data_IF_453011021769
#
_entry.id   IF_453011021769
#
_cell.length_a   1.000
_cell.length_b   1.000
_cell.length_c   1.000
_cell.angle_alpha   90.00
_cell.angle_beta   90.00
_cell.angle_gamma   90.00
#
_symmetry.space_group_name_H-M   'P 1'
#
loop_
_entity.id
_entity.type
_entity.pdbx_description
1 polymer ?
#
# COMPACT_ATOMS: atom_id res chain seq x y z
N UNK A 1 16.65 -4.00 -9.68
CA UNK A 1 15.47 -4.14 -10.38
C UNK A 1 15.04 -2.66 -11.30
N UNK A 2 14.76 -2.55 -12.57
CA UNK A 2 14.61 -1.21 -13.01
C UNK A 2 12.37 -1.10 -13.20
N UNK A 3 11.60 -0.31 -12.48
CA UNK A 3 10.64 -0.40 -12.87
C UNK A 3 10.16 0.91 -13.78
N UNK A 4 9.00 0.74 -14.44
CA UNK A 4 8.46 1.96 -15.21
C UNK A 4 7.00 2.02 -14.87
N UNK A 5 6.54 3.58 -14.44
CA UNK A 5 5.56 3.52 -14.05
C UNK A 5 4.84 4.99 -14.62
N UNK A 6 3.67 5.36 -15.02
CA UNK A 6 3.06 6.03 -15.71
C UNK A 6 2.77 7.18 -14.17
N UNK A 7 2.74 8.82 -14.54
CA UNK A 7 2.66 9.46 -13.77
C UNK A 7 1.42 9.30 -12.57
N UNK A 8 0.48 8.65 -13.46
CA UNK A 8 -1.08 8.33 -12.91
C UNK A 8 -0.94 6.85 -11.76
N UNK A 9 -0.20 6.18 -12.54
CA UNK A 9 0.45 5.37 -11.82
C UNK A 9 1.47 5.64 -9.71
N UNK A 10 2.33 5.96 -10.15
CA UNK A 10 3.06 6.98 -9.15
C UNK A 10 2.10 7.85 -8.32
N UNK A 11 1.09 8.12 -8.25
CA UNK A 11 0.30 9.09 -8.27
C UNK A 11 -0.74 8.20 -7.21
N UNK A 12 -0.97 7.21 -7.74
CA UNK A 12 -1.64 6.66 -7.11
C UNK A 12 -1.01 5.67 -5.80
N UNK A 13 0.12 5.15 -6.51
CA UNK A 13 0.82 4.48 -5.29
C UNK A 13 1.27 5.44 -4.22
N UNK A 14 1.58 6.98 -4.85
CA UNK A 14 1.75 7.73 -3.31
C UNK A 14 0.98 7.96 -2.51
N UNK A 15 -0.42 8.14 -3.08
CA UNK A 15 -1.36 8.31 -2.38
C UNK A 15 -1.85 7.01 -1.46
N UNK A 16 -2.09 5.92 -1.60
CA UNK A 16 -2.08 4.56 -1.04
C UNK A 16 -1.07 4.39 0.01
N UNK A 17 0.38 4.69 -0.38
CA UNK A 17 1.52 4.15 0.64
C UNK A 17 1.15 5.31 1.20
N UNK A 18 0.97 6.54 1.28
CA UNK A 18 0.78 7.98 1.92
C UNK A 18 -0.56 7.40 3.50
N UNK A 19 -1.91 7.23 2.54
CA UNK A 19 -2.81 6.60 3.50
C UNK A 19 -2.73 5.10 4.83
N UNK A 20 -1.45 3.90 3.84
CA UNK A 20 -0.71 3.30 4.80
C UNK A 20 -0.10 3.52 5.84
N UNK A 21 0.85 4.68 5.89
CA UNK A 21 1.73 4.98 6.85
C UNK A 21 0.30 5.66 7.81
N UNK A 22 0.12 6.77 7.44
CA UNK A 22 -1.31 7.27 8.21
C UNK A 22 -2.39 6.14 9.81
N UNK A 23 -2.42 5.06 8.77
CA UNK A 23 -3.10 4.06 9.26
C UNK A 23 -2.29 3.44 9.98
N UNK A 24 -1.16 3.22 9.59
CA UNK A 24 0.08 2.74 10.58
C UNK A 24 0.60 3.04 11.59
N UNK A 25 0.51 4.92 11.41
CA UNK A 25 1.02 5.51 12.32
C UNK A 25 0.07 5.66 13.52
N UNK A 26 -1.42 5.71 13.30
CA UNK A 26 -2.20 6.21 13.88
C UNK A 26 -2.88 4.66 14.79
N UNK A 27 -2.10 3.52 14.53
CA UNK A 27 -2.68 2.63 15.19
C UNK A 27 -1.85 2.55 16.76
N UNK A 28 -2.96 2.17 17.58
CA UNK A 28 -2.10 1.59 19.13
C UNK A 28 -1.77 0.51 19.05
N UNK A 29 -0.02 0.13 18.98
CA UNK A 29 -0.01 -1.44 19.11
C UNK A 29 -0.56 -2.18 20.36
N UNK A 30 -0.46 -1.39 21.29
CA UNK A 30 -0.93 -1.80 22.96
C UNK A 30 -2.47 -2.53 23.23
N UNK A 31 -3.12 -1.39 22.09
CA UNK A 31 -4.57 -1.96 22.67
C UNK A 31 -5.66 -1.14 21.57
N UNK A 32 -5.60 -1.87 20.40
CA UNK A 32 -6.97 -1.31 19.00
C UNK A 32 -8.22 -1.56 20.17
N UNK A 33 -8.62 -0.01 19.91
CA UNK A 33 -9.45 0.21 20.72
C UNK A 33 -10.86 -0.45 19.96
N UNK A 34 -12.28 0.10 20.56
CA UNK A 34 -13.40 -0.26 19.34
C UNK A 34 -13.42 0.51 18.15
N UNK A 35 -12.53 1.42 18.05
CA UNK A 35 -12.79 2.54 17.23
C UNK A 35 -11.28 2.22 15.96
N UNK A 36 -10.82 1.32 16.16
CA UNK A 36 -9.70 0.72 15.08
C UNK A 36 -9.89 0.26 13.99
N UNK A 37 -9.14 0.95 13.06
CA UNK A 37 -9.74 0.44 11.97
C UNK A 37 -9.82 -1.22 11.40
N UNK A 38 -10.49 -1.94 10.76
CA UNK A 38 -10.49 -3.30 10.56
C UNK A 38 -9.40 -3.80 10.27
N UNK A 39 -8.74 -2.86 8.96
CA UNK A 39 -7.62 -3.74 8.58
C UNK A 39 -6.34 -3.61 9.23
N UNK A 40 -6.23 -3.06 10.59
CA UNK A 40 -5.30 -3.76 11.38
C UNK A 40 -5.17 -5.21 11.98
N UNK A 41 -6.45 -5.52 12.19
CA UNK A 41 -6.16 -6.97 12.03
C UNK A 41 -5.72 -7.83 11.27
N UNK A 42 -5.93 -7.51 9.74
CA UNK A 42 -5.14 -8.67 8.63
C UNK A 42 -3.72 -7.52 8.82
N UNK A 43 -3.25 -6.46 8.92
CA UNK A 43 -1.57 -6.53 9.09
C UNK A 43 -1.44 -6.37 10.35
N UNK A 44 -1.69 -6.65 11.73
CA UNK A 44 -1.55 -7.50 12.72
C UNK A 44 -1.64 -8.55 12.93
N UNK A 45 -1.66 -9.94 12.65
CA UNK A 45 -2.41 -10.82 12.97
C UNK A 45 -2.04 -11.60 14.22
N UNK A 46 -3.12 -12.16 14.89
CA UNK A 46 -2.71 -13.08 16.51
C UNK A 46 -1.88 -13.92 15.70
N UNK A 47 -0.69 -13.90 16.54
CA UNK A 47 0.46 -15.59 16.28
C UNK A 47 -0.55 -16.39 16.78
N UNK A 48 -1.33 -16.43 17.81
CA UNK A 48 -1.59 -17.53 18.66
C UNK A 48 -3.41 -17.61 18.12
N UNK A 49 -3.66 -18.19 17.07
CA UNK A 49 -5.20 -18.51 17.02
C UNK A 49 -6.18 -18.61 17.88
N UNK A 50 -5.87 -19.68 19.04
CA UNK A 50 -6.28 -20.64 20.19
C UNK A 50 -6.24 -20.32 21.31
N UNK A 51 -5.70 -19.18 21.52
CA UNK A 51 -5.40 -18.81 23.20
C UNK A 51 -5.18 -17.15 22.84
N UNK A 52 -6.18 -16.56 23.29
CA UNK A 52 -6.64 -14.80 23.34
C UNK A 52 -5.57 -14.27 24.32
N UNK A 53 -5.09 -15.46 25.49
CA UNK A 53 -4.38 -14.49 26.27
C UNK A 53 -2.42 -14.57 26.03
N UNK A 54 -2.22 -15.28 25.38
CA UNK A 54 -1.02 -15.93 24.66
C UNK A 54 -0.63 -14.76 23.30
N UNK A 55 -2.13 -14.63 22.90
CA UNK A 55 -2.08 -13.91 21.65
C UNK A 55 -1.98 -12.36 22.51
N UNK A 56 -2.55 -11.87 23.30
CA UNK A 56 -2.47 -10.71 23.63
C UNK A 56 -1.04 -10.06 24.61
N UNK A 57 -0.61 -11.53 25.38
CA UNK A 57 1.08 -11.27 25.77
C UNK A 57 2.03 -10.86 24.56
N UNK A 58 2.23 -11.86 23.56
CA UNK A 58 2.85 -11.70 22.62
C UNK A 58 2.45 -10.27 21.84
N UNK A 59 1.20 -10.02 21.41
CA UNK A 59 0.99 -8.48 20.86
C UNK A 59 2.01 -7.17 21.62
N UNK A 60 2.14 -7.49 22.72
CA UNK A 60 2.36 -6.16 23.58
C UNK A 60 3.74 -6.08 23.37
N UNK A 61 4.83 -7.37 23.04
CA UNK A 61 6.01 -7.45 22.92
C UNK A 61 6.55 -7.02 21.73
N UNK A 62 5.61 -7.47 20.68
CA UNK A 62 5.60 -7.09 19.21
C UNK A 62 4.95 -6.33 17.98
N UNK A 63 4.32 -6.09 18.76
CA UNK A 63 3.12 -5.31 18.04
C UNK A 63 3.34 -3.89 17.17
N UNK A 64 5.00 -3.28 18.46
CA UNK A 64 5.21 -2.04 18.23
C UNK A 64 6.49 -2.29 16.89
N UNK A 65 6.93 -3.09 17.22
CA UNK A 65 8.34 -3.41 16.34
C UNK A 65 8.16 -3.55 14.85
N UNK A 66 6.44 -4.51 15.27
CA UNK A 66 6.24 -4.88 13.46
C UNK A 66 5.37 -3.96 13.01
N UNK A 67 4.72 -2.22 13.57
CA UNK A 67 4.05 -0.99 13.33
C UNK A 67 5.11 -0.94 12.73
N UNK A 68 6.42 -0.52 13.32
CA UNK A 68 7.34 0.50 12.61
C UNK A 68 8.41 0.32 11.33
N UNK A 69 8.65 -1.46 11.23
CA UNK A 69 9.17 -2.10 10.43
C UNK A 69 7.97 -2.03 9.42
N UNK A 70 6.59 -2.02 9.37
CA UNK A 70 5.53 -1.75 8.22
C UNK A 70 5.98 0.02 8.50
N UNK A 71 6.00 0.96 8.46
CA UNK A 71 5.90 2.21 8.27
C UNK A 71 7.47 2.85 7.57
N UNK A 72 8.49 1.48 8.08
CA UNK A 72 10.00 1.58 7.77
C UNK A 72 9.77 1.76 6.01
N UNK A 73 9.16 0.36 5.69
CA UNK A 73 9.05 -0.11 4.87
C UNK A 73 8.50 0.56 3.60
N UNK A 74 7.02 1.08 3.87
CA UNK A 74 6.72 2.36 3.40
C UNK A 74 7.00 3.55 3.11
N UNK A 75 7.53 4.23 3.89
CA UNK A 75 8.49 5.46 3.26
C UNK A 75 9.76 5.29 2.95
N UNK A 76 10.43 3.75 2.74
CA UNK A 76 11.31 3.68 1.58
C UNK A 76 10.53 3.58 0.29
N UNK A 77 9.47 3.15 -0.06
CA UNK A 77 8.08 3.41 -1.12
C UNK A 77 8.09 4.66 -1.70
N UNK A 78 7.84 5.54 -0.39
CA UNK A 78 7.66 6.61 -0.48
C UNK A 78 8.96 7.63 -1.27
N UNK A 79 9.98 7.45 -0.77
CA UNK A 79 11.49 7.90 -1.18
C UNK A 79 11.90 7.25 -2.74
N UNK A 80 11.69 6.19 -3.00
CA UNK A 80 11.79 6.14 -4.40
C UNK A 80 11.00 6.18 -4.72
N UNK A 81 9.99 6.70 -5.21
CA UNK A 81 8.77 7.21 -5.65
C UNK A 81 9.25 9.12 -5.93
N UNK A 82 9.93 9.78 -5.22
CA UNK A 82 10.18 11.37 -5.23
C UNK A 82 9.64 11.89 -4.48
N UNK A 83 9.65 12.94 -3.86
CA UNK A 83 8.77 13.97 -3.67
C UNK A 83 8.59 14.80 -5.18
N UNK A 84 7.91 14.37 -5.90
CA UNK A 84 7.35 15.38 -6.33
C UNK A 84 5.64 15.79 -5.98
N UNK A 85 5.65 17.75 -5.71
CA UNK A 85 4.31 17.61 -5.00
C UNK A 85 3.54 16.97 -6.35
N UNK A 86 2.47 16.85 -5.61
CA UNK A 86 0.66 17.00 -6.71
C UNK A 86 0.32 18.38 -6.58
N UNK A 87 0.80 19.18 -8.25
CA UNK A 87 0.72 20.60 -8.74
C UNK A 87 -1.27 20.46 -8.18
N UNK A 88 -1.77 21.18 -7.08
CA UNK A 88 -3.06 21.15 -6.87
C UNK A 88 -3.90 21.76 -8.53
N UNK A 89 -5.21 20.66 -9.08
CA UNK A 89 -5.65 20.58 -10.38
C UNK A 89 -5.55 22.58 -10.07
N UNK A 90 -4.87 23.09 -11.21
CA UNK A 90 -5.11 24.33 -11.14
C UNK A 90 -6.79 24.61 -11.82
N UNK A 91 -7.74 25.17 -11.60
CA UNK A 91 -8.78 25.00 -11.96
C UNK A 91 -8.59 26.34 -13.44
N UNK A 92 -7.87 26.63 -14.09
CA UNK A 92 -7.68 27.16 -14.97
C UNK A 92 -8.32 26.45 -16.36
N UNK A 93 -8.82 26.45 -16.91
CA UNK A 93 -9.69 26.27 -18.16
C UNK A 93 -8.46 26.03 -19.15
N UNK A 94 -7.12 25.75 -19.54
CA UNK A 94 -6.03 25.99 -20.30
C UNK A 94 -6.26 25.83 -21.79
N UNK A 95 -6.14 26.20 -22.79
CA UNK A 95 -6.15 25.55 -24.19
C UNK A 95 -5.09 25.23 -24.43
N UNK A 96 -4.50 24.24 -23.08
CA UNK A 96 -3.13 23.21 -23.67
C UNK A 96 -3.59 21.98 -24.09
N UNK A 97 -4.30 21.67 -24.53
CA UNK A 97 -5.07 20.51 -24.95
C UNK A 97 -4.53 19.68 -26.35
N UNK A 98 -3.19 20.69 -26.99
CA UNK A 98 -2.54 19.73 -28.07
C UNK A 98 -0.71 20.14 -28.08
N UNK A 99 -0.47 19.81 -26.65
CA UNK A 99 0.86 19.74 -26.86
C UNK A 99 1.49 18.20 -26.24
N UNK A 100 2.13 17.29 -26.96
CA UNK A 100 3.03 16.38 -26.36
C UNK A 100 3.68 16.73 -25.22
N UNK A 101 3.60 17.26 -24.21
CA UNK A 101 4.41 17.37 -23.30
C UNK A 101 5.65 16.45 -23.13
N UNK A 102 6.42 16.88 -23.01
CA UNK A 102 7.87 15.86 -22.51
C UNK A 102 7.72 15.33 -20.76
N UNK A 103 6.81 16.08 -20.26
CA UNK A 103 6.64 15.91 -19.49
C UNK A 103 5.64 14.07 -18.67
N UNK A 104 5.18 13.89 -19.40
CA UNK A 104 4.31 12.58 -19.65
C UNK A 104 5.12 11.13 -19.95
N UNK A 105 6.37 11.60 -19.88
CA UNK A 105 7.41 10.52 -19.68
C UNK A 105 7.20 9.13 -18.07
N UNK A 106 7.38 7.90 -18.73
CA UNK A 106 6.80 7.22 -17.74
C UNK A 106 8.11 7.45 -16.81
N UNK A 107 7.54 7.18 -15.40
CA UNK A 107 8.79 7.32 -14.52
C UNK A 107 9.71 5.70 -14.46
N UNK A 108 11.13 6.16 -14.30
CA UNK A 108 11.86 5.07 -14.33
C UNK A 108 12.25 4.78 -12.91
N UNK A 109 12.24 4.06 -12.40
CA UNK A 109 12.57 3.78 -10.59
C UNK A 109 13.85 2.39 -10.89
N UNK A 110 14.85 2.85 -9.93
CA UNK A 110 15.50 1.69 -10.05
C UNK A 110 15.57 1.51 -8.50
N UNK A 111 15.20 -0.06 -8.47
CA UNK A 111 15.39 -0.42 -7.03
C UNK A 111 16.77 -1.51 -6.22
N UNK A 112 17.16 -1.26 -5.25
CA UNK A 112 18.50 -2.32 -4.98
C UNK A 112 17.87 -3.47 -4.00
N UNK A 113 18.43 -4.06 -3.96
CA UNK A 113 17.48 -5.28 -3.16
C UNK A 113 16.87 -5.34 -1.41
N UNK A 114 17.51 -4.13 -1.03
CA UNK A 114 16.76 -3.99 -0.05
C UNK A 114 15.50 -3.16 -0.34
N UNK A 115 15.14 -2.28 -1.68
CA UNK A 115 13.93 -1.32 -1.48
C UNK A 115 13.02 -2.77 -2.24
N UNK A 116 13.52 -3.32 -2.80
CA UNK A 116 12.31 -4.10 -3.75
C UNK A 116 12.01 -5.22 -2.39
N UNK A 117 12.43 -5.36 -1.44
CA UNK A 117 11.88 -6.20 -0.37
C UNK A 117 10.96 -4.75 1.03
N UNK A 118 11.51 -4.09 0.62
CA UNK A 118 10.50 -3.26 1.38
C UNK A 118 9.22 -2.99 0.56
N UNK A 119 9.66 -2.81 -0.80
CA UNK A 119 7.99 -2.66 -2.55
C UNK A 119 6.85 -4.01 -1.70
N UNK A 120 8.05 -5.15 -1.61
CA UNK A 120 7.01 -6.15 -1.74
C UNK A 120 6.36 -6.61 -0.71
N UNK A 121 6.60 -6.13 0.60
CA UNK A 121 6.22 -6.01 2.02
C UNK A 121 4.81 -4.29 1.91
N UNK A 122 5.33 -3.60 1.58
CA UNK A 122 4.53 -2.61 1.31
C UNK A 122 3.27 -3.13 0.09
N UNK A 123 3.79 -3.24 -0.88
CA UNK A 123 2.47 -3.69 -1.72
C UNK A 123 1.43 -5.02 -1.20
N UNK A 124 1.77 -6.31 0.02
CA UNK A 124 1.27 -7.01 0.33
C UNK A 124 0.53 -6.07 1.70
N UNK A 125 0.78 -5.09 2.56
CA UNK A 125 0.42 -4.72 3.04
C UNK A 125 -1.26 -3.69 2.69
N UNK A 126 -0.53 -2.99 1.53
CA UNK A 126 -1.90 -2.50 0.53
C UNK A 126 -2.84 -3.20 0.29
N UNK A 127 -2.82 -4.25 -0.27
CA UNK A 127 -3.46 -5.67 -0.89
C UNK A 127 -3.85 -5.98 0.41
N UNK A 128 -3.76 -6.27 1.67
CA UNK A 128 -4.52 -6.53 2.49
C UNK A 128 -5.33 -5.64 3.26
N UNK A 129 -5.10 -4.17 3.50
CA UNK A 129 -6.23 -2.88 4.04
C UNK A 129 -6.94 -3.19 2.42
N UNK A 130 -6.63 -2.91 1.60
CA UNK A 130 -7.72 -3.33 0.42
C UNK A 130 -8.97 -4.04 0.60
N UNK A 131 -8.37 -5.85 0.53
CA UNK A 131 -8.98 -6.74 0.79
C UNK A 131 -9.98 -6.36 1.84
N UNK A 132 -9.74 -5.75 3.23
CA UNK A 132 -10.66 -5.33 4.25
C UNK A 132 -11.59 -4.42 3.92
N UNK A 133 -11.27 -3.01 2.75
CA UNK A 133 -12.06 -2.09 2.24
C UNK A 133 -13.32 -3.20 1.40
N UNK A 134 -13.02 -4.06 0.48
CA UNK A 134 -13.47 -5.57 -0.51
C UNK A 134 -14.22 -5.94 -0.05
N UNK A 135 -14.18 -6.31 1.33
CA UNK A 135 -14.92 -7.28 2.15
C UNK A 135 -14.52 -8.72 1.78
N UNK A 136 -12.90 -8.77 1.41
CA UNK A 136 -12.23 -9.72 0.49
C UNK A 136 -12.60 -10.87 1.96
N UNK A 137 -12.97 -12.36 1.88
CA UNK A 137 -13.53 -13.53 2.26
C UNK A 137 -12.38 -14.65 1.90
N UNK A 138 -12.35 -15.47 2.98
CA UNK A 138 -11.42 -16.57 2.91
C UNK A 138 -11.63 -16.97 1.25
N UNK A 139 -12.35 -17.07 0.77
CA UNK A 139 -12.77 -17.61 -0.93
C UNK A 139 -12.06 -16.34 -1.78
N UNK A 140 -11.49 -15.15 -1.58
CA UNK A 140 -10.86 -15.33 -2.31
C UNK A 140 -12.14 -13.86 -3.11
N UNK A 141 -13.06 -13.91 -2.65
CA UNK A 141 -13.87 -13.08 -3.47
C UNK A 141 -14.34 -11.69 -2.85
N UNK A 142 -14.33 -10.45 -3.66
CA UNK A 142 -15.24 -9.30 -3.17
C UNK A 142 -16.58 -9.77 -3.03
N UNK A 143 -17.24 -8.79 -1.53
CA UNK A 143 -18.46 -9.17 -1.71
C UNK A 143 -18.96 -7.54 -0.98
N UNK A 144 -17.94 -6.46 -1.55
CA UNK A 144 -18.51 -5.53 -1.01
C UNK A 144 -19.17 -4.97 -2.75
N UNK A 145 -20.11 -4.40 -2.85
CA UNK A 145 -20.56 -4.02 -4.20
C UNK A 145 -21.42 -2.67 -4.46
N UNK A 146 -20.62 -1.45 -4.37
CA UNK A 146 -21.37 -0.06 -4.06
C UNK A 146 -20.27 0.64 -5.00
N UNK A 147 -20.57 1.54 -5.73
CA UNK A 147 -20.02 2.51 -6.60
C UNK A 147 -18.75 2.56 -6.30
N UNK A 148 -17.80 2.59 -5.28
CA UNK A 148 -16.52 2.59 -5.09
C UNK A 148 -15.59 1.11 -5.29
N UNK A 149 -16.53 -0.16 -5.66
CA UNK A 149 -16.21 -1.18 -5.38
C UNK A 149 -15.39 -1.32 -6.70
N UNK A 150 -16.00 -1.33 -7.72
CA UNK A 150 -15.02 -1.51 -9.18
C UNK A 150 -13.70 -1.00 -8.91
N UNK A 151 -13.23 0.21 -8.48
CA UNK A 151 -12.34 1.34 -8.45
C UNK A 151 -11.38 0.61 -7.93
N UNK A 152 -11.92 0.29 -6.28
CA UNK A 152 -10.90 -0.64 -5.40
C UNK A 152 -10.59 -2.22 -5.73
N UNK A 153 -10.78 -2.78 -6.81
CA UNK A 153 -10.85 -4.18 -7.40
C UNK A 153 -9.47 -3.68 -8.29
N UNK A 154 -9.49 -3.06 -9.36
CA UNK A 154 -9.12 -2.39 -10.37
C UNK A 154 -7.64 -2.15 -9.64
N UNK A 155 -7.18 -1.73 -8.75
CA UNK A 155 -6.17 -0.91 -7.45
C UNK A 155 -5.67 -2.46 -6.90
N UNK A 156 -6.34 -2.83 -6.49
CA UNK A 156 -6.06 -4.38 -5.93
C UNK A 156 -5.47 -5.49 -6.48
N UNK A 157 -5.89 -5.56 -7.47
CA UNK A 157 -5.05 -6.11 -9.19
C UNK A 157 -4.03 -5.56 -9.26
N UNK A 158 -4.09 -4.73 -9.59
CA UNK A 158 -3.00 -3.87 -10.41
C UNK A 158 -1.87 -4.11 -9.24
N UNK A 159 -2.22 -3.32 -7.88
CA UNK A 159 -0.84 -3.77 -6.86
C UNK A 159 -0.35 -5.40 -6.48
N UNK A 160 -1.28 -6.70 -7.18
CA UNK A 160 -1.05 -7.38 -7.35
C UNK A 160 -0.10 -7.67 -8.41
N UNK A 161 -0.42 -7.29 -9.05
CA UNK A 161 0.71 -7.30 -10.85
C UNK A 161 1.84 -6.72 -10.85
N UNK A 162 1.77 -5.27 -10.08
CA UNK A 162 3.10 -4.88 -9.58
C UNK A 162 4.09 -5.85 -9.02
N UNK A 163 3.62 -6.44 -7.66
CA UNK A 163 3.97 -7.46 -6.93
C UNK A 163 4.37 -8.68 -7.51
N UNK A 164 3.96 -9.03 -8.67
CA UNK A 164 4.07 -10.28 -9.22
C UNK A 164 5.63 -9.67 -10.57
N UNK A 165 5.20 -8.79 -11.04
CA UNK A 165 6.57 -8.53 -11.61
C UNK A 165 7.74 -8.00 -11.14
N UNK A 166 7.83 -7.97 -9.79
CA UNK A 166 9.00 -7.43 -9.02
C UNK A 166 9.38 -8.87 -8.54
N UNK A 167 8.53 -9.95 -8.10
CA UNK A 167 8.92 -11.27 -7.91
C UNK A 167 9.59 -11.67 -8.96
N UNK A 168 9.26 -11.81 -10.24
CA UNK A 168 9.71 -12.07 -11.06
C UNK A 168 10.98 -11.21 -12.00
N UNK A 169 11.39 -10.54 -11.03
CA UNK A 169 12.67 -9.67 -11.95
C UNK A 169 13.66 -9.69 -10.98
N UNK A 170 13.24 -10.51 -9.63
CA UNK A 170 14.25 -11.00 -8.64
C UNK A 170 14.75 -12.77 -8.83
N UNK A 171 13.78 -13.27 -9.38
CA UNK A 171 14.24 -14.82 -10.06
C UNK A 171 14.87 -14.96 -11.58
N UNK A 172 15.05 -13.75 -11.72
CA UNK A 172 15.70 -13.25 -13.29
C UNK A 172 17.86 -13.30 -13.34
#
# INVERSE_FOLDING_TARGET
VSAHFELVEVGLLRLATSQLVELLEAADAHAPGPTADPALKRLLPDAYRGDPEAAAEFRRFTAGDLLDRKVLNAKVVLATLGEEPLDPISDEPDEALLHDSPDDAPLAIVLDPPDVQSWLRTLTDLRLTLAERLDIGPDGRPRRDDDEAPFLRDVYEWFGMVQESLVYAIDV
#
